data_IF_697110257216
#
_entry.id   IF_697110257216
#
_cell.length_a   1.000
_cell.length_b   1.000
_cell.length_c   1.000
_cell.angle_alpha   90.00
_cell.angle_beta   90.00
_cell.angle_gamma   90.00
#
_symmetry.space_group_name_H-M   'P 1'
#
loop_
_entity.id
_entity.type
_entity.pdbx_description
1 polymer ?
#
# COMPACT_ATOMS: atom_id res chain seq x y z
N UNK A 1 -14.95 -0.45 -0.84
CA UNK A 1 -13.76 -0.07 -2.04
C UNK A 1 -12.94 -1.38 -2.80
N UNK A 2 -11.98 -0.95 -3.51
CA UNK A 2 -11.14 -1.94 -4.77
C UNK A 2 -9.61 -2.00 -3.64
N UNK A 3 -9.02 -2.65 -3.34
CA UNK A 3 -7.13 -2.05 -3.50
C UNK A 3 -6.80 -2.86 -4.63
N UNK A 4 -6.29 -1.76 -5.25
CA UNK A 4 -5.92 -2.29 -6.35
C UNK A 4 -4.84 -2.99 -6.25
N UNK A 5 -3.73 -3.87 -7.47
CA UNK A 5 -2.78 -4.52 -6.69
C UNK A 5 -1.42 -4.13 -6.92
N UNK A 6 -0.34 -4.62 -6.13
CA UNK A 6 0.80 -4.04 -6.82
C UNK A 6 1.39 -5.22 -7.73
N UNK A 7 1.59 -4.95 -8.96
CA UNK A 7 1.81 -5.61 -10.19
C UNK A 7 3.18 -6.05 -10.18
N UNK A 8 3.61 -7.19 -10.83
CA UNK A 8 5.31 -7.71 -11.00
C UNK A 8 6.07 -8.04 -9.78
N UNK A 9 5.05 -8.89 -8.75
CA UNK A 9 5.29 -9.56 -7.38
C UNK A 9 5.37 -10.69 -7.65
N UNK A 10 6.65 -12.02 -8.90
CA UNK A 10 6.82 -13.23 -8.80
C UNK A 10 7.51 -13.40 -7.66
N UNK A 11 8.70 -13.17 -7.07
CA UNK A 11 9.72 -13.49 -6.05
C UNK A 11 9.59 -12.42 -5.36
N UNK A 12 8.96 -12.77 -4.15
CA UNK A 12 9.21 -11.68 -2.93
C UNK A 12 10.26 -12.14 -1.98
N UNK A 13 10.66 -10.93 -1.77
CA UNK A 13 11.78 -10.74 -0.89
C UNK A 13 11.31 -11.19 0.51
N UNK A 14 12.27 -11.91 1.66
CA UNK A 14 11.80 -12.72 2.68
C UNK A 14 12.16 -11.65 3.89
N UNK A 15 12.16 -10.45 3.56
CA UNK A 15 12.41 -9.04 4.42
C UNK A 15 11.08 -8.32 4.01
N UNK A 16 10.31 -8.60 2.66
CA UNK A 16 9.54 -8.10 2.75
C UNK A 16 8.51 -8.61 3.07
N UNK A 17 8.10 -9.32 3.81
CA UNK A 17 7.14 -9.90 4.47
C UNK A 17 5.51 -9.92 4.66
N UNK A 18 5.29 -8.53 4.46
CA UNK A 18 3.79 -7.66 4.72
C UNK A 18 2.65 -8.11 3.34
N UNK A 19 1.56 -8.23 3.46
CA UNK A 19 0.69 -8.43 2.16
C UNK A 19 0.75 -7.06 1.60
N UNK A 20 1.22 -7.02 0.35
CA UNK A 20 1.37 -6.43 -0.64
C UNK A 20 0.24 -6.08 -1.72
N UNK A 21 -1.17 -6.65 -1.52
CA UNK A 21 -1.73 -6.97 -2.65
C UNK A 21 -1.48 -7.31 -4.37
N UNK A 22 -0.49 -8.24 -4.13
CA UNK A 22 0.73 -8.56 -5.20
C UNK A 22 -0.86 -9.51 -6.37
N UNK A 23 -0.35 -9.17 -7.67
CA UNK A 23 -0.72 -8.90 -8.89
C UNK A 23 -2.24 -9.16 -9.13
N UNK A 24 -3.11 -8.92 -8.29
CA UNK A 24 -5.23 -9.15 -8.29
C UNK A 24 -5.24 -8.56 -7.16
N UNK A 25 -6.51 -7.29 -7.99
CA UNK A 25 -6.85 -6.40 -7.34
C UNK A 25 -8.00 -7.05 -6.43
N UNK A 26 -8.10 -6.44 -5.18
CA UNK A 26 -8.86 -7.22 -3.30
C UNK A 26 -10.06 -6.23 -3.42
N UNK A 27 -11.17 -6.61 -3.38
CA UNK A 27 -12.75 -5.85 -3.26
C UNK A 27 -12.26 -6.05 -1.34
N UNK A 28 -12.08 -4.89 -0.72
CA UNK A 28 -11.95 -4.46 0.64
C UNK A 28 -13.34 -3.43 1.05
N UNK A 29 -13.39 -3.74 2.30
CA UNK A 29 -13.83 -2.06 3.12
C UNK A 29 -12.82 -1.77 3.63
N UNK A 30 -12.54 -0.21 3.10
CA UNK A 30 -11.93 0.54 3.60
C UNK A 30 -12.25 1.63 4.68
N UNK A 31 -12.40 2.19 6.40
CA UNK A 31 -12.74 3.05 7.06
C UNK A 31 -11.89 4.13 6.84
N UNK A 32 -10.30 3.86 6.47
CA UNK A 32 -9.37 4.42 6.91
C UNK A 32 -8.23 4.38 5.97
N UNK A 33 -7.52 5.12 5.44
CA UNK A 33 -6.43 4.99 4.69
C UNK A 33 -5.40 5.62 5.13
N UNK A 34 -3.68 4.99 4.77
CA UNK A 34 -2.35 5.94 4.92
C UNK A 34 -2.07 5.88 3.93
N UNK A 35 -1.06 7.10 3.50
CA UNK A 35 -0.46 7.33 2.19
C UNK A 35 0.71 8.32 2.89
N UNK A 36 1.69 7.33 2.32
CA UNK A 36 3.00 7.77 2.64
C UNK A 36 4.02 7.82 1.74
N UNK A 37 4.94 8.86 1.87
CA UNK A 37 6.00 9.42 0.99
C UNK A 37 7.33 9.89 1.78
N UNK A 38 8.30 9.20 1.32
CA UNK A 38 9.34 9.30 1.84
C UNK A 38 10.14 9.59 0.76
N UNK A 39 10.58 11.49 0.81
CA UNK A 39 11.24 11.77 -0.50
C UNK A 39 12.78 11.96 -0.25
N UNK A 40 13.50 12.38 -1.24
CA UNK A 40 15.22 12.20 -1.16
C UNK A 40 15.35 13.63 -0.34
N UNK A 41 16.59 13.47 0.75
CA UNK A 41 17.19 14.61 1.12
C UNK A 41 16.28 14.80 3.32
N UNK A 42 15.75 13.22 3.20
CA UNK A 42 14.93 12.80 4.79
C UNK A 42 13.51 13.28 4.39
N UNK A 43 12.95 14.00 3.56
CA UNK A 43 11.83 14.88 3.75
C UNK A 43 10.97 13.61 3.61
N UNK A 44 9.76 13.34 5.15
CA UNK A 44 8.98 12.51 4.85
C UNK A 44 7.58 12.99 5.74
N UNK A 45 6.82 12.50 5.00
CA UNK A 45 5.37 13.32 5.46
C UNK A 45 3.94 11.57 5.05
N UNK A 46 3.26 11.45 5.67
CA UNK A 46 2.08 11.31 5.69
C UNK A 46 0.49 11.28 5.82
N UNK A 47 -0.25 11.30 4.90
CA UNK A 47 -1.32 11.74 5.12
C UNK A 47 -2.40 10.70 5.57
N UNK A 48 -3.84 10.53 6.15
CA UNK A 48 -4.47 9.97 6.69
C UNK A 48 -5.88 10.37 6.11
N UNK A 49 -7.20 9.58 5.39
CA UNK A 49 -8.27 9.70 5.02
C UNK A 49 -8.80 8.80 5.52
N UNK A 50 -9.81 9.22 6.04
CA UNK A 50 -11.43 8.55 6.28
C UNK A 50 -12.71 8.68 5.09
N UNK A 51 -13.43 7.20 5.38
CA UNK A 51 -14.29 7.08 4.27
C UNK A 51 -15.27 8.07 5.25
N UNK A 52 -16.05 9.23 4.42
CA UNK A 52 -17.03 10.00 4.37
C UNK A 52 -18.60 9.25 4.45
#
# INVERSE_FOLDING_TARGET
QVAPPTINIFNQDPECDLDYCANEARKMPIEYAAKNNFGFGGTNGTLIFKRV
#
